data_IF_788348742480
#
_entry.id   IF_788348742480
#
_cell.length_a   1.000
_cell.length_b   1.000
_cell.length_c   1.000
_cell.angle_alpha   90.00
_cell.angle_beta   90.00
_cell.angle_gamma   90.00
#
_symmetry.space_group_name_H-M   'P 1'
#
loop_
_entity.id
_entity.type
_entity.pdbx_description
1 polymer ?
#
# COMPACT_ATOMS: atom_id res chain seq x y z
N UNK A 1 -28.28 1.73 -16.90
CA UNK A 1 -28.34 0.56 -15.83
C UNK A 1 -28.19 1.37 -14.76
N UNK A 2 -29.41 1.04 -13.26
CA UNK A 2 -29.90 1.26 -12.32
C UNK A 2 -28.52 0.54 -11.15
N UNK A 3 -28.08 1.64 -10.63
CA UNK A 3 -26.81 1.25 -9.57
C UNK A 3 -27.87 1.49 -7.83
N UNK A 4 -26.99 1.09 -6.86
CA UNK A 4 -28.01 1.55 -5.68
C UNK A 4 -26.72 1.43 -4.90
N UNK A 5 -26.83 2.17 -3.66
CA UNK A 5 -25.82 2.16 -2.62
C UNK A 5 -25.76 0.43 -2.14
N UNK A 6 -24.11 0.72 -1.82
CA UNK A 6 -23.65 -0.61 -1.55
C UNK A 6 -23.30 -2.28 -2.84
N UNK A 7 -23.93 -1.79 -3.99
CA UNK A 7 -23.69 -2.30 -4.77
C UNK A 7 -22.30 -2.25 -5.46
N UNK A 8 -21.38 -3.57 -5.51
CA UNK A 8 -20.12 -3.59 -5.94
C UNK A 8 -19.80 -3.75 -7.32
N UNK A 9 -18.95 -2.62 -7.71
CA UNK A 9 -18.67 -2.20 -9.48
C UNK A 9 -17.48 -2.68 -9.79
N UNK A 10 -17.37 -2.13 -11.01
CA UNK A 10 -16.10 -2.13 -11.70
C UNK A 10 -16.17 -0.76 -12.38
N UNK A 11 -15.53 -0.31 -12.99
CA UNK A 11 -15.35 1.09 -13.30
C UNK A 11 -14.87 0.40 -14.82
N UNK A 12 -15.36 0.88 -16.36
CA UNK A 12 -15.00 0.16 -17.18
C UNK A 12 -14.39 0.92 -18.47
N UNK A 13 -14.43 2.61 -17.86
CA UNK A 13 -13.95 3.34 -19.02
C UNK A 13 -14.01 4.35 -18.67
N UNK A 14 -13.43 5.23 -18.78
CA UNK A 14 -12.40 6.78 -18.05
C UNK A 14 -11.18 6.61 -17.61
N UNK A 15 -11.30 7.52 -16.46
CA UNK A 15 -9.91 7.98 -15.96
C UNK A 15 -9.48 6.64 -14.59
N UNK A 16 -10.82 6.10 -14.02
CA UNK A 16 -10.41 5.03 -13.28
C UNK A 16 -10.79 3.62 -13.98
N UNK A 17 -10.53 3.80 -15.45
CA UNK A 17 -11.27 2.16 -15.51
C UNK A 17 -10.19 1.11 -14.95
N UNK A 18 -10.58 0.18 -14.61
CA UNK A 18 -10.03 -0.91 -13.88
C UNK A 18 -10.23 -1.26 -12.47
N UNK A 19 -10.76 0.12 -12.03
CA UNK A 19 -10.58 0.77 -10.68
C UNK A 19 -12.00 -0.35 -9.77
N UNK A 20 -12.09 -0.68 -8.99
CA UNK A 20 -13.42 -1.63 -8.24
C UNK A 20 -13.53 -1.16 -6.79
N UNK A 21 -14.98 -1.20 -6.56
CA UNK A 21 -15.52 -0.70 -5.15
C UNK A 21 -16.88 -0.32 -4.93
N UNK A 22 -17.22 0.00 -4.03
CA UNK A 22 -18.83 -0.22 -3.08
C UNK A 22 -19.00 1.13 -3.15
N UNK A 23 -20.29 1.40 -3.89
CA UNK A 23 -21.00 2.74 -4.33
C UNK A 23 -21.46 3.14 -3.06
N UNK A 24 -21.30 4.10 -2.54
CA UNK A 24 -21.34 5.18 -1.27
C UNK A 24 -22.77 5.88 -1.71
N UNK A 25 -22.70 6.48 -3.01
CA UNK A 25 -23.40 7.32 -2.85
C UNK A 25 -23.86 7.46 -4.74
N UNK A 26 -24.87 7.67 -5.05
CA UNK A 26 -25.49 7.54 -6.11
C UNK A 26 -26.09 9.08 -6.66
N UNK A 27 -25.81 9.92 -7.42
CA UNK A 27 -26.37 11.17 -7.82
C UNK A 27 -27.03 11.30 -9.31
N UNK A 28 -27.48 12.23 -9.92
CA UNK A 28 -28.38 11.84 -11.04
C UNK A 28 -27.13 12.10 -11.78
N UNK A 29 -25.88 12.68 -12.21
CA UNK A 29 -25.22 12.88 -13.18
C UNK A 29 -23.97 11.90 -12.79
N UNK A 30 -23.42 11.08 -11.45
CA UNK A 30 -22.54 10.56 -11.36
C UNK A 30 -22.98 10.05 -10.48
N UNK A 31 -21.60 8.85 -9.96
CA UNK A 31 -21.74 7.71 -9.25
C UNK A 31 -20.37 8.05 -8.05
N UNK A 32 -20.39 8.01 -6.63
CA UNK A 32 -19.33 8.11 -5.53
C UNK A 32 -19.22 6.93 -5.37
N UNK A 33 -17.79 6.15 -5.23
CA UNK A 33 -17.70 4.86 -4.91
C UNK A 33 -16.38 5.02 -4.27
N UNK A 34 -16.00 3.83 -2.83
CA UNK A 34 -14.88 4.18 -2.06
C UNK A 34 -14.13 2.70 -3.20
N UNK A 35 -12.94 3.11 -3.89
CA UNK A 35 -11.59 1.61 -3.93
C UNK A 35 -11.64 0.90 -2.99
N UNK A 36 -11.55 -0.50 -3.18
CA UNK A 36 -11.32 -1.84 -2.70
C UNK A 36 -10.38 -1.59 -2.02
N UNK A 37 -9.18 -1.14 -2.91
CA UNK A 37 -7.29 -1.36 -2.22
C UNK A 37 -7.28 0.16 -1.95
N UNK A 38 -7.42 1.29 -2.21
CA UNK A 38 -6.73 2.99 -1.77
C UNK A 38 -8.19 3.21 -0.84
N UNK A 39 -8.90 2.61 -0.23
CA UNK A 39 -9.89 3.54 0.27
C UNK A 39 -10.49 4.97 -0.31
N UNK A 40 -9.90 5.16 -1.50
CA UNK A 40 -10.13 6.53 -1.77
C UNK A 40 -11.44 6.21 -2.46
N UNK A 41 -12.21 7.89 -2.55
CA UNK A 41 -13.18 8.04 -3.52
C UNK A 41 -13.03 8.53 -4.46
N UNK A 42 -13.46 7.64 -5.28
CA UNK A 42 -13.88 7.49 -7.49
C UNK A 42 -15.25 8.12 -7.03
N UNK A 43 -14.93 9.24 -7.95
CA UNK A 43 -16.68 9.96 -8.73
C UNK A 43 -16.33 9.66 -10.22
N UNK A 44 -17.74 8.82 -10.91
CA UNK A 44 -17.77 8.38 -12.10
C UNK A 44 -18.84 8.42 -13.21
N UNK A 45 -19.14 8.19 -14.16
CA UNK A 45 -20.24 8.53 -14.59
C UNK A 45 -21.11 7.21 -14.56
N UNK A 46 -22.53 6.98 -14.43
CA UNK A 46 -23.45 5.97 -14.39
C UNK A 46 -22.59 4.69 -15.62
N UNK A 47 -22.30 5.56 -17.02
CA UNK A 47 -22.63 4.81 -17.85
C UNK A 47 -20.90 3.94 -18.29
N UNK A 48 -20.53 4.51 -17.23
CA UNK A 48 -19.03 3.94 -17.16
C UNK A 48 -18.44 2.83 -15.90
N UNK A 49 -19.83 2.53 -15.45
CA UNK A 49 -19.87 1.73 -13.90
C UNK A 49 -20.52 0.16 -14.76
N UNK A 50 -20.16 -1.13 -14.28
CA UNK A 50 -20.65 -2.61 -14.31
C UNK A 50 -20.60 -3.05 -13.34
N UNK A 51 -22.08 -3.54 -12.93
CA UNK A 51 -21.71 -4.66 -11.59
C UNK A 51 -20.70 -5.71 -11.83
N UNK A 52 -19.88 -6.35 -10.47
CA UNK A 52 -18.99 -7.24 -10.60
C UNK A 52 -18.99 -7.48 -9.15
N UNK A 53 -18.81 -9.00 -8.83
CA UNK A 53 -18.52 -9.35 -7.82
C UNK A 53 -17.29 -9.75 -7.15
N UNK A 54 -16.37 -9.72 -8.34
CA UNK A 54 -14.58 -9.30 -8.30
C UNK A 54 -13.82 -8.08 -7.38
N UNK A 55 -13.28 -8.47 -6.22
CA UNK A 55 -12.67 -6.76 -5.85
C UNK A 55 -11.33 -6.55 -6.38
N UNK A 56 -11.15 -5.90 -6.13
CA UNK A 56 -9.57 -5.71 -6.96
C UNK A 56 -8.58 -6.20 -6.65
N UNK A 57 -7.77 -7.04 -7.78
CA UNK A 57 -6.42 -7.80 -7.46
C UNK A 57 -5.70 -6.99 -6.81
N UNK A 58 -5.43 -6.24 -7.40
CA UNK A 58 -4.33 -5.10 -6.84
C UNK A 58 -3.30 -5.50 -7.30
N UNK A 59 -3.52 -5.75 -8.58
CA UNK A 59 -2.06 -5.77 -9.30
C UNK A 59 -2.32 -5.18 -10.99
N UNK A 60 -1.26 -4.74 -11.31
CA UNK A 60 -1.33 -4.20 -12.96
C UNK A 60 -1.85 -5.12 -14.29
N UNK A 61 -1.90 -4.06 -15.27
CA UNK A 61 -2.74 -5.00 -16.19
C UNK A 61 -1.75 -5.96 -16.99
N UNK A 62 -0.32 -6.21 -16.53
CA UNK A 62 0.90 -6.96 -16.79
C UNK A 62 1.43 -8.29 -15.44
N UNK A 63 0.26 -8.03 -14.71
CA UNK A 63 1.00 -9.00 -14.08
C UNK A 63 2.29 -8.76 -13.09
N UNK A 64 2.78 -7.74 -13.71
CA UNK A 64 4.25 -7.32 -13.10
C UNK A 64 4.44 -6.93 -11.75
N UNK A 65 3.59 -6.11 -11.59
CA UNK A 65 3.57 -5.01 -10.21
C UNK A 65 2.41 -5.12 -9.58
N UNK A 66 2.81 -5.08 -7.96
CA UNK A 66 1.40 -4.85 -7.33
C UNK A 66 1.40 -3.72 -6.16
N UNK A 67 0.07 -3.20 -5.98
CA UNK A 67 -0.26 -2.37 -4.97
C UNK A 67 0.67 -3.05 -3.35
N UNK A 68 1.49 -1.59 -2.77
CA UNK A 68 2.15 -1.81 -1.78
C UNK A 68 3.73 -2.17 -1.99
N UNK A 69 4.03 -2.80 -3.35
CA UNK A 69 5.20 -3.09 -3.85
C UNK A 69 6.18 -2.10 -3.74
N UNK A 70 7.55 -2.42 -3.37
CA UNK A 70 8.58 -1.52 -3.28
C UNK A 70 9.56 -1.50 -4.52
N UNK A 71 9.58 -0.30 -5.34
CA UNK A 71 10.23 -0.20 -6.81
C UNK A 71 11.46 0.76 -6.04
N UNK A 72 12.70 0.34 -7.39
CA UNK A 72 13.61 1.40 -7.35
C UNK A 72 13.33 2.24 -8.45
N UNK A 73 13.33 3.58 -8.02
CA UNK A 73 12.85 4.67 -8.98
C UNK A 73 14.37 5.09 -9.77
N UNK A 74 15.42 5.45 -8.36
CA UNK A 74 17.11 5.83 -9.78
C UNK A 74 17.64 5.25 -8.06
N UNK A 75 19.07 5.03 -8.78
CA UNK A 75 19.87 4.17 -8.13
C UNK A 75 20.13 4.63 -6.84
N UNK A 76 19.29 5.82 -6.18
CA UNK A 76 19.78 5.93 -4.91
C UNK A 76 18.37 6.21 -4.30
N UNK A 77 17.08 5.91 -4.93
CA UNK A 77 15.65 6.53 -4.35
C UNK A 77 15.02 5.22 -4.89
N UNK A 78 14.28 4.78 -3.38
CA UNK A 78 13.30 4.06 -3.79
C UNK A 78 11.67 4.19 -3.19
N UNK A 79 10.71 3.94 -3.91
CA UNK A 79 9.16 4.27 -3.03
C UNK A 79 8.22 2.79 -3.08
N UNK A 80 7.30 3.14 -2.74
CA UNK A 80 6.30 2.18 -3.03
C UNK A 80 5.07 2.43 -3.72
N UNK A 81 4.42 1.77 -4.36
CA UNK A 81 3.55 1.96 -5.24
C UNK A 81 1.99 2.22 -4.59
N UNK A 82 1.45 3.17 -4.29
CA UNK A 82 0.46 3.31 -3.57
C UNK A 82 -0.72 3.56 -4.57
N UNK A 83 -0.82 3.49 -5.44
CA UNK A 83 -1.81 3.63 -6.85
C UNK A 83 -1.49 2.92 -8.06
N UNK A 84 -1.90 2.08 -8.55
CA UNK A 84 -1.74 1.41 -9.76
C UNK A 84 -2.81 2.12 -10.87
N UNK A 85 -2.18 2.78 -11.70
CA UNK A 85 -3.13 3.35 -12.87
C UNK A 85 -2.53 2.32 -14.17
N UNK A 86 -3.77 2.84 -15.02
CA UNK A 86 -3.71 1.96 -16.55
C UNK A 86 -2.12 1.99 -17.23
N UNK A 87 -1.87 3.30 -17.03
CA UNK A 87 -0.54 4.02 -18.03
C UNK A 87 0.68 3.88 -17.30
N UNK A 88 0.04 4.50 -15.46
CA UNK A 88 1.34 4.88 -14.85
C UNK A 88 1.12 4.12 -13.56
N UNK A 89 2.08 4.60 -12.29
CA UNK A 89 1.97 4.52 -10.98
C UNK A 89 1.98 5.78 -10.42
N UNK A 90 1.27 5.63 -9.56
CA UNK A 90 1.71 6.20 -8.00
C UNK A 90 2.20 6.12 -7.27
N UNK A 91 3.63 6.74 -6.92
CA UNK A 91 4.67 5.98 -5.84
C UNK A 91 4.85 6.77 -5.05
N UNK A 92 4.91 6.64 -3.59
CA UNK A 92 5.53 7.40 -2.48
C UNK A 92 6.77 6.98 -2.59
N UNK A 93 7.69 7.93 -2.82
CA UNK A 93 9.29 8.16 -2.17
C UNK A 93 9.63 8.16 -0.96
N UNK A 94 10.87 7.78 -0.84
CA UNK A 94 11.18 7.65 0.85
C UNK A 94 11.43 9.16 1.18
N UNK A 95 10.70 9.90 0.70
CA UNK A 95 11.33 11.94 1.23
C UNK A 95 9.51 11.92 1.47
N UNK A 96 8.64 11.28 1.06
CA UNK A 96 7.63 11.69 1.38
C UNK A 96 6.34 12.21 0.73
N UNK A 97 6.97 11.71 -0.98
CA UNK A 97 6.36 12.71 -2.11
C UNK A 97 5.84 11.68 -2.80
N UNK A 98 4.70 11.80 -3.27
CA UNK A 98 4.37 10.97 -4.38
C UNK A 98 4.60 11.09 -5.96
N UNK A 99 4.96 10.41 -6.73
CA UNK A 99 4.96 10.84 -8.21
C UNK A 99 4.67 10.01 -8.85
N UNK A 100 4.14 10.44 -10.11
CA UNK A 100 3.55 9.75 -10.95
C UNK A 100 4.47 9.34 -12.33
N UNK A 101 4.60 8.58 -12.55
CA UNK A 101 6.01 7.19 -13.43
C UNK A 101 5.39 6.32 -14.23
N UNK A 102 5.83 6.10 -15.76
CA UNK A 102 5.51 5.48 -16.09
C UNK A 102 5.85 3.85 -15.20
N UNK A 103 5.20 2.90 -15.95
CA UNK A 103 5.23 1.28 -15.83
C UNK A 103 6.48 0.73 -15.90
N UNK A 104 7.08 1.32 -17.48
CA UNK A 104 8.97 0.74 -17.60
C UNK A 104 9.60 1.65 -16.78
N UNK A 105 9.83 2.83 -16.20
CA UNK A 105 10.44 3.41 -15.30
C UNK A 105 10.84 3.04 -14.33
N UNK A 106 10.37 2.12 -13.83
CA UNK A 106 10.22 1.63 -12.48
C UNK A 106 10.52 0.39 -12.38
N UNK A 107 11.79 -0.27 -11.60
CA UNK A 107 11.99 -1.60 -11.69
C UNK A 107 11.82 -2.63 -10.32
N UNK A 108 10.89 -3.55 -10.13
CA UNK A 108 11.19 -4.32 -9.27
C UNK A 108 11.97 -4.31 -8.13
N UNK A 109 12.11 -4.21 -7.23
CA UNK A 109 13.27 -4.22 -6.17
C UNK A 109 12.41 -5.59 -5.28
N UNK A 110 13.75 -6.60 -5.62
CA UNK A 110 13.55 -7.91 -4.33
C UNK A 110 13.30 -7.47 -3.04
N UNK A 111 12.07 -7.64 -2.27
CA UNK A 111 11.95 -7.02 -0.54
C UNK A 111 12.84 -7.91 -0.04
N UNK A 112 13.73 -6.62 0.77
CA UNK A 112 14.37 -7.88 2.09
C UNK A 112 13.96 -8.23 3.23
N UNK A 113 13.04 -9.22 3.25
CA UNK A 113 12.12 -9.18 4.63
C UNK A 113 12.81 -9.33 5.74
N UNK A 114 14.60 -10.05 5.27
CA UNK A 114 14.86 -9.77 6.86
C UNK A 114 15.78 -8.56 7.07
N UNK A 115 15.12 -7.55 6.23
CA UNK A 115 15.82 -6.35 7.19
C UNK A 115 16.03 -5.76 8.21
N UNK A 116 16.98 -5.49 9.14
CA UNK A 116 17.03 -5.26 10.21
C UNK A 116 17.06 -3.43 10.46
N UNK A 117 16.37 -2.64 11.22
CA UNK A 117 16.81 -1.36 11.70
C UNK A 117 16.74 -1.30 12.97
N UNK A 118 17.47 -0.44 13.43
CA UNK A 118 16.95 0.32 14.83
C UNK A 118 16.36 1.43 14.93
N UNK A 119 14.95 1.43 15.89
CA UNK A 119 14.88 2.38 16.10
C UNK A 119 15.21 3.25 17.26
N UNK A 120 14.22 4.46 17.84
CA UNK A 120 14.58 5.50 18.39
C UNK A 120 14.97 5.15 19.99
N UNK A 121 15.01 3.93 20.34
CA UNK A 121 15.40 2.99 21.66
C UNK A 121 16.37 1.92 21.53
N UNK A 122 16.95 1.86 19.95
CA UNK A 122 18.31 1.35 19.60
C UNK A 122 17.19 -0.56 19.90
N UNK A 123 16.00 -0.72 20.02
CA UNK A 123 15.41 -2.22 19.36
C UNK A 123 15.55 -2.31 18.51
N UNK A 124 16.03 -3.86 17.65
CA UNK A 124 15.66 -4.18 16.64
C UNK A 124 14.32 -4.11 15.77
N UNK A 125 13.48 -3.70 14.63
CA UNK A 125 12.99 -3.87 14.19
C UNK A 125 12.50 -4.02 12.75
N UNK A 126 11.81 -4.99 12.87
CA UNK A 126 11.77 -5.97 11.36
C UNK A 126 9.96 -5.89 10.56
N UNK A 127 10.16 -5.98 9.29
CA UNK A 127 9.12 -5.55 8.53
C UNK A 127 7.79 -6.84 8.97
N UNK A 128 6.43 -6.48 9.25
CA UNK A 128 5.61 -6.78 10.14
C UNK A 128 5.37 -6.12 11.16
N UNK A 129 6.73 -5.54 12.05
CA UNK A 129 6.58 -4.87 13.30
C UNK A 129 5.61 -4.04 13.26
N UNK A 130 4.53 -3.33 14.29
CA UNK A 130 3.90 -2.24 14.44
C UNK A 130 4.82 -1.34 15.69
N UNK A 131 4.83 -0.19 15.25
CA UNK A 131 5.22 0.81 15.44
C UNK A 131 4.92 2.42 15.74
N UNK A 132 4.97 2.77 16.63
CA UNK A 132 4.61 4.17 16.89
C UNK A 132 5.71 5.02 16.26
N UNK A 133 4.84 6.21 15.99
CA UNK A 133 6.17 7.35 15.61
C UNK A 133 6.11 8.39 16.32
N UNK A 134 6.92 8.55 16.95
CA UNK A 134 7.32 9.69 18.18
C UNK A 134 7.51 11.36 17.39
N UNK A 135 8.12 11.26 16.48
CA UNK A 135 9.06 12.11 15.84
C UNK A 135 8.30 12.37 14.34
N UNK A 136 8.80 14.01 13.89
CA UNK A 136 8.47 13.94 12.25
C UNK A 136 7.26 14.42 11.91
N UNK A 137 7.14 14.29 10.81
CA UNK A 137 5.81 14.77 10.28
C UNK A 137 4.59 14.01 10.31
N UNK A 138 4.80 12.66 10.86
CA UNK A 138 3.66 12.01 10.79
C UNK A 138 3.62 11.65 12.70
N UNK A 139 4.57 12.27 13.77
CA UNK A 139 4.16 11.92 15.10
C UNK A 139 3.02 11.88 15.64
N UNK A 140 2.66 10.70 16.18
CA UNK A 140 1.38 10.17 16.75
C UNK A 140 0.76 8.87 15.91
N UNK A 141 0.79 9.21 15.24
CA UNK A 141 0.76 7.58 13.84
C UNK A 141 0.89 6.32 14.86
N UNK A 142 0.24 5.47 14.33
CA UNK A 142 0.79 3.68 14.21
C UNK A 142 0.27 3.20 12.62
N UNK A 143 1.57 2.40 12.69
CA UNK A 143 1.37 1.62 11.42
C UNK A 143 2.52 0.22 11.65
N UNK A 144 1.93 -1.04 10.62
CA UNK A 144 2.76 -1.84 10.57
C UNK A 144 4.04 -1.22 9.24
N UNK A 145 5.09 -1.94 9.73
CA UNK A 145 6.26 -1.86 8.52
C UNK A 145 5.98 -2.72 7.63
N UNK A 146 6.04 -1.89 6.39
CA UNK A 146 5.91 -3.00 5.10
C UNK A 146 7.21 -3.01 4.33
N UNK A 147 8.14 -1.99 4.57
CA UNK A 147 9.14 -1.93 3.90
C UNK A 147 9.89 -1.20 4.82
N UNK A 148 11.64 -1.67 4.62
CA UNK A 148 12.72 -1.06 5.04
C UNK A 148 14.08 -0.88 4.11
N UNK A 149 14.11 0.79 4.28
CA UNK A 149 15.62 1.09 3.55
C UNK A 149 16.66 2.05 4.02
N UNK A 150 17.82 1.83 4.21
CA UNK A 150 18.93 2.66 4.62
C UNK A 150 18.13 4.02 5.83
N UNK A 151 17.33 3.16 6.80
CA UNK A 151 16.67 3.96 8.03
C UNK A 151 15.52 5.00 7.24
N UNK A 152 15.12 4.26 6.75
CA UNK A 152 13.69 5.07 6.24
C UNK A 152 12.67 3.11 6.51
N UNK A 153 11.51 4.17 6.61
CA UNK A 153 10.62 2.48 7.18
C UNK A 153 8.97 3.03 6.09
N UNK A 154 8.86 2.22 5.36
CA UNK A 154 7.32 2.49 4.94
C UNK A 154 6.59 1.81 6.02
N UNK A 155 5.46 2.60 6.32
CA UNK A 155 4.66 1.99 7.26
C UNK A 155 3.21 1.92 6.20
N UNK A 156 2.35 0.88 7.09
CA UNK A 156 0.81 0.58 6.37
C UNK A 156 -0.23 0.97 7.69
N UNK A 157 -1.02 1.83 7.54
CA UNK A 157 -1.88 2.03 8.68
C UNK A 157 -3.51 2.08 7.70
N UNK A 158 -4.27 1.49 8.39
CA UNK A 158 -5.79 1.05 7.50
C UNK A 158 -6.83 1.91 7.95
N UNK A 159 -6.11 2.55 9.10
CA UNK A 159 -7.29 3.92 9.32
C UNK A 159 -6.99 5.02 8.35
N UNK A 160 -5.99 5.52 7.85
CA UNK A 160 -5.31 6.44 6.96
C UNK A 160 -5.83 5.93 5.57
N UNK A 161 -6.54 7.16 4.96
CA UNK A 161 -7.02 7.08 3.80
C UNK A 161 -5.89 7.44 2.49
N UNK A 162 -5.25 8.64 3.21
CA UNK A 162 -4.61 9.01 2.23
C UNK A 162 -2.92 7.66 1.72
N UNK A 163 -2.89 8.22 0.52
CA UNK A 163 -1.83 7.29 -0.05
C UNK A 163 -2.43 5.39 0.25
N UNK A 164 -3.35 5.50 -0.06
CA UNK A 164 -3.95 4.59 0.35
C UNK A 164 -3.94 3.78 1.89
N UNK A 165 -3.24 4.24 2.56
CA UNK A 165 -2.85 4.02 4.52
C UNK A 165 -1.13 4.01 4.40
N UNK A 166 -0.43 4.11 3.40
CA UNK A 166 1.13 4.32 3.40
C UNK A 166 1.30 5.43 3.08
N UNK A 167 2.48 5.58 4.24
CA UNK A 167 3.00 6.69 4.59
C UNK A 167 4.77 6.39 5.12
N UNK A 168 5.72 6.77 5.05
CA UNK A 168 7.22 6.75 5.16
C UNK A 168 7.52 7.63 6.09
N UNK A 169 8.39 6.71 7.14
CA UNK A 169 9.40 7.73 8.07
C UNK A 169 10.55 7.51 8.43
N UNK A 170 11.36 7.96 8.88
CA UNK A 170 12.93 7.78 9.79
C UNK A 170 12.77 6.63 10.76
N UNK A 171 13.61 5.69 10.72
CA UNK A 171 13.40 4.57 11.81
C UNK A 171 13.65 5.18 13.07
N UNK A 172 14.53 5.73 13.43
CA UNK A 172 14.58 6.59 14.16
C UNK A 172 13.70 7.87 14.97
N UNK A 173 12.41 7.70 14.34
CA UNK A 173 11.69 8.72 14.92
C UNK A 173 10.43 7.47 15.19
N UNK A 174 10.59 6.40 15.21
CA UNK A 174 9.75 4.93 15.30
C UNK A 174 10.39 4.05 16.77
N UNK A 175 9.07 4.17 17.64
CA UNK A 175 9.32 3.04 18.80
C UNK A 175 8.67 1.86 18.31
N UNK A 176 9.13 0.57 18.92
CA UNK A 176 8.38 -0.58 18.71
C UNK A 176 7.09 -0.38 19.24
N UNK A 177 5.98 -0.72 19.22
CA UNK A 177 4.73 -0.90 19.60
C UNK A 177 4.21 -2.61 20.11
N UNK A 178 4.61 -2.94 19.11
CA UNK A 178 4.47 -4.81 18.92
C UNK A 178 4.93 -5.61 18.01
N UNK A 179 5.43 -6.37 17.82
CA UNK A 179 6.60 -7.54 16.56
C UNK A 179 5.96 -8.96 16.90
N UNK A 180 5.58 -9.20 15.78
CA UNK A 180 5.72 -10.46 14.88
C UNK A 180 6.47 -11.30 15.64
N UNK A 181 6.28 -12.23 17.20
CA UNK A 181 7.41 -13.05 17.53
C UNK A 181 8.03 -13.67 16.31
N UNK A 182 9.96 -14.10 15.84
CA UNK A 182 10.15 -14.74 14.51
C UNK A 182 9.28 -16.01 14.89
N UNK A 183 8.70 -16.47 14.06
CA UNK A 183 8.18 -17.88 14.39
C UNK A 183 9.69 -18.84 14.45
N UNK A 184 9.98 -19.41 15.59
CA UNK A 184 11.17 -20.42 15.91
C UNK A 184 10.81 -21.54 15.45
N UNK A 185 11.86 -21.32 14.18
CA UNK A 185 11.99 -23.26 13.68
C UNK A 185 12.05 -23.74 14.20
N UNK A 186 11.63 -24.68 15.30
CA UNK A 186 12.12 -25.61 16.21
C UNK A 186 12.59 -26.63 15.04
N UNK A 187 13.96 -27.05 15.02
CA UNK A 187 14.60 -28.09 14.44
C UNK A 187 14.00 -29.22 15.20
N UNK A 188 13.35 -30.28 14.10
CA UNK A 188 12.99 -31.42 14.28
C UNK A 188 14.21 -32.03 14.53
N UNK A 189 14.60 -31.95 15.85
CA UNK A 189 15.96 -33.36 15.99
C UNK A 189 15.02 -34.67 16.12
N UNK A 190 14.81 -35.56 15.17
CA UNK A 190 14.64 -36.82 14.79
C UNK A 190 15.89 -37.48 15.48
N UNK A 191 15.75 -37.36 16.76
CA UNK A 191 16.21 -38.87 17.77
C UNK A 191 15.54 -39.83 17.72
N UNK A 192 16.62 -41.28 17.18
CA UNK A 192 15.58 -42.37 16.87
C UNK A 192 15.26 -43.06 18.11
N UNK A 193 14.62 -44.15 18.02
CA UNK A 193 14.68 -45.77 18.30
C UNK A 193 14.72 -46.55 17.16
#
# INVERSE_FOLDING_TARGET
KYFRMGDHVKVIAGRYEGDTGLIVRVEENFVILFSDLTMHELKVLPRDLQLCSETASGVDVGGQHEWGELVQLDPQTVGVIVRLERETFQVLNMHGKVLTVRHQAVNRRKDNRFAVALDSEQNNIHVKDIVKVIDGPHSGREGEIRHLFRGFAFLHCKKLVENGGMFVCKTRHLVLAGGSKPRDVTNFTVGGF
#
